data_IF_987061066004
#
_entry.id   IF_987061066004
#
_cell.length_a   1.000
_cell.length_b   1.000
_cell.length_c   1.000
_cell.angle_alpha   90.00
_cell.angle_beta   90.00
_cell.angle_gamma   90.00
#
_symmetry.space_group_name_H-M   'P 1'
#
loop_
_entity.id
_entity.type
_entity.pdbx_description
1 polymer ?
#
# COMPACT_ATOMS: atom_id res chain seq x y z
N UNK A 1 -24.70 -13.56 -23.56
CA UNK A 1 -23.35 -13.68 -23.48
C UNK A 1 -23.38 -13.21 -21.90
N UNK A 2 -22.24 -13.28 -20.84
CA UNK A 2 -22.22 -13.53 -19.80
C UNK A 2 -21.71 -11.63 -19.44
N UNK A 3 -22.17 -11.07 -18.74
CA UNK A 3 -21.71 -9.92 -18.44
C UNK A 3 -20.51 -9.41 -17.34
N UNK A 4 -19.39 -9.06 -17.91
CA UNK A 4 -18.47 -8.58 -16.90
C UNK A 4 -18.34 -7.07 -16.49
N UNK A 5 -18.40 -7.18 -15.28
CA UNK A 5 -18.20 -6.10 -14.66
C UNK A 5 -17.52 -5.73 -13.29
N UNK A 6 -15.95 -5.58 -13.38
CA UNK A 6 -15.50 -5.43 -12.83
C UNK A 6 -14.82 -4.19 -12.02
N UNK A 7 -15.00 -3.47 -11.01
CA UNK A 7 -14.61 -2.34 -10.36
C UNK A 7 -13.71 -2.34 -9.41
N UNK A 8 -12.36 -1.59 -9.38
CA UNK A 8 -10.86 -1.02 -8.70
C UNK A 8 -10.98 0.45 -8.55
N UNK A 9 -11.51 0.65 -6.91
CA UNK A 9 -11.75 2.12 -6.91
C UNK A 9 -12.72 2.62 -7.45
N UNK A 10 -13.74 2.02 -8.39
CA UNK A 10 -14.80 2.69 -8.89
C UNK A 10 -14.53 2.90 -10.24
N UNK A 11 -13.13 2.34 -10.50
CA UNK A 11 -12.63 2.47 -12.27
C UNK A 11 -12.73 0.79 -13.04
N UNK A 12 -13.08 0.40 -14.35
CA UNK A 12 -13.27 -0.41 -14.61
C UNK A 12 -12.27 -1.40 -15.12
N UNK A 13 -12.14 -2.82 -14.81
CA UNK A 13 -10.69 -3.48 -15.04
C UNK A 13 -11.38 -4.65 -15.96
N UNK A 14 -10.48 -4.33 -16.94
CA UNK A 14 -10.56 -5.28 -18.23
C UNK A 14 -10.47 -7.33 -17.89
N UNK A 15 -11.35 -8.05 -18.42
CA UNK A 15 -10.77 -9.38 -18.13
C UNK A 15 -9.65 -9.51 -18.73
N UNK A 16 -8.57 -10.41 -17.56
CA UNK A 16 -7.66 -10.90 -18.00
C UNK A 16 -6.28 -10.17 -18.02
N UNK A 17 -6.92 -8.83 -18.18
CA UNK A 17 -5.87 -7.83 -17.71
C UNK A 17 -4.93 -7.31 -16.32
N UNK A 18 -4.16 -6.65 -15.99
CA UNK A 18 -3.46 -6.32 -15.03
C UNK A 18 -3.63 -5.01 -14.78
N UNK A 19 -4.33 -3.69 -13.86
CA UNK A 19 -3.68 -2.43 -13.34
C UNK A 19 -2.86 -2.56 -12.38
N UNK A 20 -2.41 -1.19 -12.73
CA UNK A 20 -1.02 -0.75 -12.12
C UNK A 20 -1.30 0.41 -11.38
N UNK A 21 -1.51 0.29 -10.10
CA UNK A 21 -1.53 1.62 -9.47
C UNK A 21 -0.58 1.92 -8.09
N UNK A 22 0.29 3.76 -8.82
CA UNK A 22 1.15 3.96 -8.18
C UNK A 22 0.86 4.81 -7.43
N UNK A 23 1.94 4.93 -5.78
CA UNK A 23 1.52 6.19 -4.88
C UNK A 23 2.64 6.24 -4.34
N UNK A 24 2.28 7.59 -4.21
CA UNK A 24 4.06 8.35 -3.44
C UNK A 24 3.34 8.28 -2.03
N UNK A 25 4.36 6.96 -1.25
CA UNK A 25 4.14 6.54 0.11
C UNK A 25 4.39 7.77 1.00
N UNK A 26 5.22 8.86 0.66
CA UNK A 26 5.09 9.80 1.55
C UNK A 26 3.87 11.06 1.72
N UNK A 27 3.06 10.78 0.46
CA UNK A 27 1.63 11.25 0.17
C UNK A 27 0.70 11.12 1.34
N UNK A 28 1.13 9.65 1.68
CA UNK A 28 0.35 8.82 2.82
C UNK A 28 0.56 9.59 4.47
N UNK A 29 1.42 10.25 4.99
CA UNK A 29 1.70 10.55 6.24
C UNK A 29 0.38 11.02 6.70
N UNK A 30 0.31 10.28 7.64
CA UNK A 30 -0.16 11.32 8.86
C UNK A 30 0.04 11.49 9.85
N UNK A 31 -1.09 13.21 9.79
CA UNK A 31 -0.37 14.33 10.38
C UNK A 31 -0.86 13.96 11.79
N UNK A 32 -1.60 13.03 11.99
CA UNK A 32 -2.14 12.90 13.52
C UNK A 32 -0.63 12.24 13.61
N UNK A 33 -0.50 11.63 13.97
CA UNK A 33 0.90 10.95 14.63
C UNK A 33 2.27 12.06 14.98
N UNK A 34 1.84 13.07 14.36
CA UNK A 34 2.70 14.23 15.06
C UNK A 34 1.90 14.90 15.79
N UNK A 35 3.23 15.07 16.89
CA UNK A 35 2.78 15.78 18.04
C UNK A 35 3.79 17.65 17.59
N UNK A 36 2.90 18.65 18.44
CA UNK A 36 3.66 19.22 19.05
C UNK A 36 4.96 19.81 18.87
N UNK A 37 6.07 18.80 19.48
CA UNK A 37 7.38 18.26 19.54
C UNK A 37 8.15 18.26 18.15
N UNK A 38 7.10 17.85 16.93
CA UNK A 38 7.71 17.17 15.93
C UNK A 38 7.48 18.19 14.60
N UNK A 39 7.35 19.68 15.32
CA UNK A 39 6.53 20.90 14.32
C UNK A 39 7.81 21.45 13.73
N UNK A 40 9.08 20.94 14.23
CA UNK A 40 10.49 21.32 13.52
C UNK A 40 10.18 20.60 11.97
N UNK A 41 9.37 19.31 11.84
CA UNK A 41 9.23 18.85 10.62
C UNK A 41 8.85 20.07 9.33
N UNK A 42 9.48 20.26 8.39
CA UNK A 42 8.74 21.28 7.47
C UNK A 42 8.01 20.27 6.46
N UNK A 43 6.81 20.88 6.07
CA UNK A 43 6.17 20.28 5.07
C UNK A 43 6.66 19.82 3.63
N UNK A 44 6.69 19.06 3.86
CA UNK A 44 7.38 17.93 2.60
C UNK A 44 8.43 17.09 2.84
N UNK A 45 9.18 17.30 4.17
CA UNK A 45 10.42 16.72 4.87
C UNK A 45 9.79 15.46 5.52
N UNK A 46 10.57 14.20 5.68
CA UNK A 46 10.40 13.39 6.04
C UNK A 46 11.50 12.90 7.33
N UNK A 47 11.63 12.18 8.35
CA UNK A 47 12.51 11.85 9.28
C UNK A 47 12.03 10.76 9.60
N UNK A 48 13.08 10.02 10.42
CA UNK A 48 13.08 8.76 11.15
C UNK A 48 11.77 8.70 12.24
N UNK A 49 10.77 8.15 12.32
CA UNK A 49 9.76 7.93 13.14
C UNK A 49 8.57 8.43 12.42
N UNK A 50 8.59 8.68 11.52
CA UNK A 50 7.28 9.04 10.65
C UNK A 50 6.54 8.00 9.79
N UNK A 51 5.07 8.44 10.07
CA UNK A 51 4.50 7.08 10.03
C UNK A 51 3.48 7.24 8.59
N UNK A 52 2.86 6.61 8.30
CA UNK A 52 1.52 6.64 7.46
C UNK A 52 1.06 5.50 7.29
N UNK A 53 -0.16 5.50 6.65
CA UNK A 53 -1.17 4.31 5.74
C UNK A 53 -1.47 4.54 4.60
N UNK A 54 -1.90 3.68 3.92
CA UNK A 54 -2.41 3.52 2.85
C UNK A 54 -3.79 2.26 2.88
N UNK A 55 -4.65 2.71 1.92
CA UNK A 55 -5.36 0.95 1.17
C UNK A 55 -5.06 1.47 -0.11
N UNK A 56 -5.16 0.05 -0.96
CA UNK A 56 -4.77 -0.06 -2.20
C UNK A 56 -6.01 -0.35 -3.35
N UNK A 57 -6.78 -1.14 -2.57
CA UNK A 57 -8.15 -2.04 -3.81
C UNK A 57 -8.94 -1.89 -2.64
N UNK A 58 -10.27 -1.68 -3.60
CA UNK A 58 -11.91 -1.91 -3.15
C UNK A 58 -12.11 -2.37 -4.83
N UNK A 59 -12.23 -4.15 -4.69
CA UNK A 59 -12.69 -4.49 -5.61
C UNK A 59 -14.27 -5.12 -5.66
N UNK A 60 -14.95 -4.09 -6.53
CA UNK A 60 -16.56 -4.94 -6.51
C UNK A 60 -16.66 -5.51 -7.98
N UNK A 61 -17.47 -7.10 -7.70
CA UNK A 61 -17.63 -8.06 -8.89
C UNK A 61 -19.30 -8.16 -9.20
N UNK A 62 -19.16 -6.78 -10.32
CA UNK A 62 -20.89 -7.00 -10.12
C UNK A 62 -20.82 -7.56 -12.06
N UNK A 63 -20.65 -8.69 -12.02
CA UNK A 63 -20.47 -9.47 -13.06
C UNK A 63 -21.28 -10.57 -13.03
N UNK A 64 -21.61 -11.28 -14.36
CA UNK A 64 -22.77 -12.70 -13.92
C UNK A 64 -21.58 -13.69 -13.66
N UNK A 65 -20.70 -13.87 -13.86
CA UNK A 65 -19.86 -14.57 -13.74
C UNK A 65 -18.40 -14.27 -12.06
N UNK A 66 -18.34 -15.31 -12.05
CA UNK A 66 -17.19 -15.83 -10.45
C UNK A 66 -15.76 -15.28 -11.23
N UNK A 67 -15.19 -14.13 -10.35
CA UNK A 67 -13.62 -14.02 -10.71
C UNK A 67 -13.05 -14.62 -9.75
N UNK A 68 -11.48 -14.16 -10.09
CA UNK A 68 -10.51 -14.20 -9.00
C UNK A 68 -9.52 -13.35 -9.09
N UNK A 69 -8.97 -12.81 -7.99
CA UNK A 69 -7.68 -11.41 -7.76
C UNK A 69 -6.70 -11.88 -7.27
N UNK A 70 -5.75 -11.10 -7.60
CA UNK A 70 -4.28 -11.55 -6.97
C UNK A 70 -3.44 -9.78 -7.29
N UNK A 71 -3.07 -8.95 -5.76
CA UNK A 71 -2.48 -7.93 -5.38
C UNK A 71 -0.98 -8.64 -5.17
N UNK A 72 0.08 -8.13 -6.10
CA UNK A 72 1.67 -8.21 -5.45
C UNK A 72 1.69 -6.68 -5.55
N UNK A 73 2.42 -6.16 -4.69
CA UNK A 73 3.77 -4.80 -4.10
C UNK A 73 4.88 -4.96 -4.65
N UNK A 74 5.68 -3.67 -5.07
CA UNK A 74 6.74 -3.56 -5.19
C UNK A 74 7.14 -2.15 -4.87
N UNK A 75 8.08 -1.92 -4.66
CA UNK A 75 8.21 -0.63 -4.02
C UNK A 75 9.81 -0.09 -4.60
N UNK A 76 9.78 1.49 -5.04
CA UNK A 76 10.84 1.74 -5.50
C UNK A 76 11.45 2.69 -4.49
N UNK A 77 12.72 2.91 -3.36
CA UNK A 77 13.17 3.36 -2.68
C UNK A 77 14.88 3.50 -2.90
N UNK A 78 14.78 3.92 -3.41
CA UNK A 78 16.52 4.33 -4.18
C UNK A 78 16.95 4.82 -2.90
N UNK A 79 17.06 5.48 -2.35
CA UNK A 79 17.62 6.03 -1.16
C UNK A 79 17.52 5.03 0.31
N UNK A 80 17.12 3.63 0.23
CA UNK A 80 17.07 2.79 0.77
C UNK A 80 16.75 3.64 2.44
N UNK A 81 15.91 4.22 2.29
CA UNK A 81 14.97 4.39 3.63
C UNK A 81 14.73 3.27 4.58
N UNK A 82 15.34 3.05 5.20
CA UNK A 82 14.72 2.28 6.57
C UNK A 82 12.78 1.59 7.14
N UNK A 83 12.59 1.46 5.90
CA UNK A 83 11.07 1.12 6.14
C UNK A 83 10.17 0.34 5.88
N UNK A 84 9.35 -0.32 7.19
CA UNK A 84 8.93 -1.46 7.23
C UNK A 84 7.15 -1.66 7.58
N UNK A 85 6.32 -2.57 7.22
CA UNK A 85 5.47 -2.31 7.11
C UNK A 85 4.26 -3.32 8.00
N UNK A 86 3.00 -3.21 8.58
CA UNK A 86 1.99 -4.05 8.60
C UNK A 86 0.50 -3.68 8.63
N UNK A 87 -0.21 -4.93 9.00
CA UNK A 87 -1.22 -4.97 8.52
C UNK A 87 -2.04 -4.17 10.17
N UNK A 88 -1.43 -4.39 10.84
CA UNK A 88 -1.26 -3.78 12.51
C UNK A 88 -1.14 -2.34 12.74
N UNK A 89 -1.28 -1.27 13.05
CA UNK A 89 -1.11 -0.12 13.58
C UNK A 89 -0.04 -0.27 14.91
N UNK A 90 -0.46 -1.27 15.80
CA UNK A 90 -0.58 -1.59 16.93
C UNK A 90 0.73 -2.50 16.97
N UNK A 91 1.35 -3.28 15.96
CA UNK A 91 2.04 -4.51 15.93
C UNK A 91 3.33 -4.60 16.79
N UNK A 92 3.46 -5.75 17.15
CA UNK A 92 4.67 -6.10 17.75
C UNK A 92 5.74 -5.78 16.83
N UNK A 93 7.33 -5.31 17.34
CA UNK A 93 8.35 -4.91 16.03
C UNK A 93 8.59 -6.21 15.35
N UNK A 94 8.47 -7.54 15.67
CA UNK A 94 8.91 -8.20 15.24
C UNK A 94 7.95 -8.41 13.75
N UNK A 95 6.31 -7.79 13.97
CA UNK A 95 5.52 -8.25 13.05
C UNK A 95 5.63 -7.01 11.64
N UNK A 96 6.20 -6.46 11.76
CA UNK A 96 6.63 -5.02 10.99
C UNK A 96 7.74 -6.02 10.02
N UNK A 97 7.40 -5.66 8.98
CA UNK A 97 8.32 -6.88 7.47
C UNK A 97 8.15 -6.00 6.47
N UNK A 98 8.78 -6.34 5.54
CA UNK A 98 9.02 -5.86 4.13
C UNK A 98 7.72 -5.75 3.16
N UNK A 99 7.67 -4.24 2.49
CA UNK A 99 5.76 -4.45 1.48
C UNK A 99 5.65 -5.97 0.50
N UNK A 100 6.74 -6.38 0.48
CA UNK A 100 6.78 -7.25 -0.39
C UNK A 100 5.93 -8.59 0.27
N UNK A 101 6.25 -8.53 1.69
CA UNK A 101 5.55 -9.92 1.99
C UNK A 101 3.87 -10.08 2.35
N UNK A 102 3.91 -8.85 1.85
CA UNK A 102 2.12 -8.64 1.44
C UNK A 102 1.77 -8.97 0.42
N UNK A 103 2.50 -8.91 -0.83
CA UNK A 103 1.91 -9.73 -1.88
C UNK A 103 1.35 -11.05 -1.69
N UNK A 104 0.38 -11.05 -2.99
CA UNK A 104 -0.24 -12.78 -2.75
C UNK A 104 0.08 -13.65 -3.56
N UNK A 105 0.40 -15.05 -2.95
CA UNK A 105 0.70 -15.72 -4.04
C UNK A 105 0.06 -16.85 -4.66
N UNK A 106 -1.39 -16.81 -4.19
CA UNK A 106 -2.36 -17.30 -4.79
C UNK A 106 -3.69 -16.37 -5.10
N UNK A 107 -4.27 -16.62 -6.12
CA UNK A 107 -5.76 -15.89 -6.26
C UNK A 107 -6.84 -15.88 -4.98
N UNK A 108 -7.68 -15.47 -4.93
CA UNK A 108 -8.51 -15.46 -3.82
C UNK A 108 -9.82 -15.16 -4.77
N UNK A 109 -11.08 -15.70 -4.08
CA UNK A 109 -11.99 -15.61 -5.21
C UNK A 109 -12.61 -14.28 -5.35
N UNK A 110 -13.30 -13.38 -6.16
CA UNK A 110 -13.97 -12.41 -6.30
C UNK A 110 -15.61 -13.21 -6.81
N UNK A 111 -16.51 -13.23 -6.31
CA UNK A 111 -17.60 -14.18 -6.56
C UNK A 111 -18.28 -13.03 -7.26
N UNK A 112 -19.52 -13.65 -7.87
CA UNK A 112 -20.36 -12.89 -9.00
C UNK A 112 -21.27 -11.98 -8.08
N UNK A 113 -21.74 -10.74 -8.64
CA UNK A 113 -23.04 -10.58 -7.40
C UNK A 113 -22.31 -9.56 -6.02
N UNK A 114 -20.88 -9.93 -5.83
CA UNK A 114 -20.52 -8.94 -4.86
C UNK A 114 -20.52 -7.64 -4.34
N UNK A 115 -21.62 -6.83 -4.33
CA UNK A 115 -21.63 -5.41 -4.25
C UNK A 115 -20.89 -4.73 -3.31
N UNK A 116 -21.04 -5.52 -1.98
CA UNK A 116 -20.02 -5.25 -1.30
C UNK A 116 -18.44 -5.09 -1.24
N UNK A 117 -17.82 -5.30 -1.85
CA UNK A 117 -16.69 -5.63 -2.42
C UNK A 117 -15.88 -6.33 -1.82
N UNK A 118 -14.41 -6.48 -2.07
CA UNK A 118 -13.41 -6.93 -1.05
C UNK A 118 -12.46 -6.11 -0.73
N UNK A 119 -12.00 -5.66 0.49
CA UNK A 119 -11.14 -4.33 0.60
C UNK A 119 -9.51 -5.49 0.81
N UNK A 120 -8.58 -4.40 0.48
CA UNK A 120 -7.37 -5.08 0.77
C UNK A 120 -6.98 -5.16 2.36
N UNK A 121 -7.75 -3.76 2.80
CA UNK A 121 -7.41 -3.31 4.16
C UNK A 121 -6.41 -2.69 4.07
N UNK A 122 -5.98 -2.38 5.08
CA UNK A 122 -5.00 -0.69 5.26
C UNK A 122 -3.49 -1.43 5.61
N UNK A 123 -2.64 -1.10 4.90
CA UNK A 123 -1.29 -0.96 5.12
C UNK A 123 -0.75 -0.12 6.26
N UNK A 124 -0.42 -0.14 7.21
CA UNK A 124 0.37 0.86 7.86
C UNK A 124 2.05 0.59 7.18
N UNK A 125 2.72 1.61 7.38
CA UNK A 125 4.06 1.90 7.33
C UNK A 125 4.49 2.79 8.53
N UNK A 126 5.82 2.55 8.71
CA UNK A 126 6.66 3.93 9.55
C UNK A 126 7.93 3.56 8.79
N UNK A 127 8.84 4.95 8.99
CA UNK A 127 10.23 4.59 8.95
C UNK A 127 10.87 4.32 10.42
N UNK A 128 11.64 3.15 10.32
CA UNK A 128 12.28 3.00 11.82
C UNK A 128 13.25 3.57 12.08
N UNK A 129 13.01 4.04 13.61
CA UNK A 129 14.22 5.03 13.88
C UNK A 129 15.10 3.87 14.78
N UNK A 130 16.16 4.45 14.04
CA UNK A 130 17.84 3.38 14.19
C UNK A 130 18.48 4.68 14.89
N UNK A 131 18.92 4.27 15.94
CA UNK A 131 19.81 5.08 16.68
C UNK A 131 21.23 5.21 16.52
N UNK A 132 21.61 4.25 15.92
CA UNK A 132 23.10 4.23 15.75
C UNK A 132 23.74 4.85 14.15
N UNK A 133 22.44 5.20 13.41
CA UNK A 133 22.72 6.01 12.42
C UNK A 133 22.34 7.77 12.42
N UNK A 134 22.16 8.11 13.13
CA UNK A 134 21.84 9.51 13.42
C UNK A 134 22.10 10.21 11.95
N UNK A 135 23.50 10.75 11.13
CA UNK A 135 23.87 11.38 10.66
C UNK A 135 23.38 10.51 9.11
N UNK A 136 22.70 9.44 8.70
CA UNK A 136 22.49 9.02 7.43
C UNK A 136 21.05 9.41 7.76
N UNK A 137 20.38 9.41 8.81
CA UNK A 137 18.90 9.56 9.15
C UNK A 137 18.52 11.51 9.40
N UNK A 138 19.47 11.96 9.69
CA UNK A 138 19.04 13.44 9.39
C UNK A 138 19.85 14.04 7.79
N UNK A 139 20.66 13.20 6.98
CA UNK A 139 20.37 13.91 5.67
C UNK A 139 19.40 13.41 4.83
N UNK A 140 18.62 11.90 5.28
CA UNK A 140 17.39 12.04 4.55
C UNK A 140 16.44 13.53 5.23
N UNK A 141 16.33 13.72 5.92
CA UNK A 141 15.38 14.70 6.76
C UNK A 141 15.76 16.50 5.78
N UNK A 142 16.59 16.34 5.34
CA UNK A 142 17.47 17.95 4.48
C UNK A 142 16.59 17.62 3.09
N UNK A 143 16.94 16.64 2.36
CA UNK A 143 16.61 16.36 1.28
C UNK A 143 14.93 15.49 1.00
N UNK A 144 14.01 15.88 0.38
CA UNK A 144 12.75 15.38 0.06
C UNK A 144 12.89 13.90 -0.78
N UNK A 145 13.31 13.14 -0.20
CA UNK A 145 12.91 11.94 -1.12
C UNK A 145 11.93 11.20 -1.46
N UNK A 146 11.73 10.38 -2.17
CA UNK A 146 10.55 9.86 -3.05
C UNK A 146 11.12 8.80 -3.02
N UNK A 147 9.66 7.83 -2.55
CA UNK A 147 9.29 6.66 -2.41
C UNK A 147 8.13 6.16 -3.18
N UNK A 148 7.75 5.25 -4.06
CA UNK A 148 6.98 4.85 -4.66
C UNK A 148 6.52 3.77 -4.39
N UNK A 149 5.13 3.09 -3.79
CA UNK A 149 4.51 1.77 -4.20
C UNK A 149 4.17 1.76 -5.20
N UNK A 150 3.85 0.48 -6.07
CA UNK A 150 3.58 -0.10 -6.99
C UNK A 150 2.83 -1.40 -6.84
N UNK A 151 1.28 -0.69 -6.62
CA UNK A 151 0.64 -2.71 -6.64
C UNK A 151 -0.05 -2.83 -7.90
N UNK A 152 0.23 -4.25 -8.30
CA UNK A 152 -0.18 -4.75 -9.56
C UNK A 152 -1.59 -5.42 -9.04
N UNK A 153 -2.38 -5.01 -9.54
CA UNK A 153 -4.04 -5.81 -9.69
C UNK A 153 -3.93 -6.43 -11.02
N UNK A 154 -4.10 -8.01 -10.61
CA UNK A 154 -4.96 -8.90 -11.79
C UNK A 154 -6.04 -9.86 -11.18
N UNK A 155 -7.00 -9.31 -12.55
CA UNK A 155 -8.54 -10.05 -12.02
C UNK A 155 -9.07 -10.91 -13.09
N UNK A 156 -9.32 -12.30 -13.20
CA UNK A 156 -9.03 -13.55 -14.26
C UNK A 156 -10.86 -13.97 -14.03
N UNK A 157 -11.08 -14.34 -14.67
CA UNK A 157 -12.44 -15.18 -14.67
C UNK A 157 -12.33 -16.75 -13.95
N UNK A 158 -13.18 -17.15 -13.50
CA UNK A 158 -13.68 -18.61 -13.19
C UNK A 158 -14.66 -18.85 -13.69
N UNK A 159 -14.56 -20.31 -14.38
CA UNK A 159 -14.88 -20.96 -15.23
C UNK A 159 -15.67 -22.28 -13.83
#
# INVERSE_FOLDING_TARGET
VARWNITLNGEDISKGTQKTLKLGLFDTINDTDFTSEESDVTAGKIAPGTTGQFEIAKLINNSDVNAQYKITYSIDNNNNIPLEFSKDKNAADSEWKSLSDFSMNNFEALSKDSTEGVSTGTIYWRWKFERNDDSADTDFGINTPEVVVTATITVEQVD
#
